data_IF_379614939662
#
_entry.id   IF_379614939662
#
_cell.length_a   1.000
_cell.length_b   1.000
_cell.length_c   1.000
_cell.angle_alpha   90.00
_cell.angle_beta   90.00
_cell.angle_gamma   90.00
#
_symmetry.space_group_name_H-M   'P 1'
#
loop_
_entity.id
_entity.type
_entity.pdbx_description
1 polymer ?
#
# COMPACT_ATOMS: atom_id res chain seq x y z
N UNK A 1 -2.36 26.89 -19.30
CA UNK A 1 -2.31 25.85 -20.01
C UNK A 1 -1.44 25.00 -20.24
N UNK A 2 -0.95 23.95 -19.43
CA UNK A 2 0.22 23.16 -20.51
C UNK A 2 -0.15 22.76 -21.38
N UNK A 3 0.75 22.58 -22.59
CA UNK A 3 0.27 21.79 -24.11
C UNK A 3 1.43 20.94 -24.10
N UNK A 4 0.91 19.63 -24.59
CA UNK A 4 1.23 18.74 -24.64
C UNK A 4 1.18 18.22 -25.91
N UNK A 5 2.16 18.47 -27.03
CA UNK A 5 1.79 18.33 -28.30
C UNK A 5 2.25 16.62 -28.93
N UNK A 6 2.44 15.62 -27.83
CA UNK A 6 2.47 14.10 -28.00
C UNK A 6 1.42 13.27 -27.99
N UNK A 7 1.78 11.72 -28.26
CA UNK A 7 1.02 10.66 -27.87
C UNK A 7 0.25 10.75 -27.01
N UNK A 8 -0.81 9.87 -27.05
CA UNK A 8 -1.85 9.84 -25.98
C UNK A 8 -0.74 9.26 -24.64
N UNK A 9 -0.43 10.04 -23.57
CA UNK A 9 0.17 9.07 -22.49
C UNK A 9 -0.29 8.81 -21.04
N UNK A 10 -0.21 7.59 -20.58
CA UNK A 10 -0.81 6.83 -19.54
C UNK A 10 0.04 6.87 -18.57
N UNK A 11 0.44 8.36 -17.19
CA UNK A 11 1.01 7.95 -16.16
C UNK A 11 0.89 7.92 -15.10
N UNK A 12 1.53 6.98 -14.57
CA UNK A 12 1.17 5.70 -12.81
C UNK A 12 1.88 6.22 -11.90
N UNK A 13 1.05 6.91 -10.92
CA UNK A 13 1.72 6.89 -9.61
C UNK A 13 1.20 6.28 -8.48
N UNK A 14 1.80 6.45 -7.22
CA UNK A 14 1.31 5.86 -5.87
C UNK A 14 -0.06 6.94 -5.07
N UNK A 15 -0.82 6.37 -4.54
CA UNK A 15 -1.96 6.50 -3.64
C UNK A 15 -1.79 8.15 -2.66
N UNK A 16 -0.62 8.20 -2.38
CA UNK A 16 -0.18 9.69 -1.76
C UNK A 16 -0.05 10.61 -2.97
N UNK A 17 -0.01 10.76 -4.11
CA UNK A 17 0.06 11.23 -5.35
C UNK A 17 -1.56 11.53 -5.65
N UNK A 18 -2.09 10.22 -5.43
CA UNK A 18 -3.70 10.57 -5.83
C UNK A 18 -4.63 11.20 -5.09
N UNK A 19 -4.03 11.40 -3.60
CA UNK A 19 -4.70 12.39 -3.10
C UNK A 19 -4.31 13.73 -3.09
N UNK A 20 -3.18 14.15 -3.55
CA UNK A 20 -2.54 15.24 -4.08
C UNK A 20 -3.40 15.96 -5.24
N UNK A 21 -3.47 15.01 -5.94
CA UNK A 21 -3.82 15.13 -7.56
C UNK A 21 -5.82 15.68 -7.30
N UNK A 22 -6.37 14.52 -6.96
CA UNK A 22 -7.55 15.04 -6.73
C UNK A 22 -7.87 15.81 -6.07
N UNK A 23 -7.79 16.36 -4.95
CA UNK A 23 -7.73 17.55 -3.66
C UNK A 23 -7.81 18.81 -4.54
N UNK A 24 -6.40 18.50 -5.42
CA UNK A 24 -6.14 20.66 -6.34
C UNK A 24 -6.54 20.47 -7.49
N UNK A 25 -7.72 19.20 -7.94
CA UNK A 25 -7.90 19.17 -9.15
C UNK A 25 -6.91 18.91 -10.22
N UNK A 26 -5.97 18.64 -10.16
CA UNK A 26 -4.59 18.78 -11.34
C UNK A 26 -4.74 17.94 -12.76
N UNK A 27 -5.65 17.02 -12.51
CA UNK A 27 -6.49 16.17 -14.00
C UNK A 27 -6.65 17.19 -14.63
N UNK A 28 -7.73 18.15 -13.77
CA UNK A 28 -8.48 19.18 -14.78
C UNK A 28 -7.25 19.90 -15.30
N UNK A 29 -6.27 20.36 -15.15
CA UNK A 29 -5.27 21.21 -15.61
C UNK A 29 -4.16 20.25 -16.60
N UNK A 30 -4.39 19.09 -16.79
CA UNK A 30 -3.72 18.27 -17.52
C UNK A 30 -4.30 18.22 -19.06
N UNK A 31 -3.29 18.48 -20.31
CA UNK A 31 -3.54 18.00 -21.73
C UNK A 31 -4.73 17.04 -21.71
N UNK A 32 -5.68 16.83 -23.02
CA UNK A 32 -6.39 15.91 -23.07
C UNK A 32 -5.98 14.14 -23.62
N UNK A 33 -4.78 14.54 -23.52
CA UNK A 33 -3.80 13.37 -24.21
C UNK A 33 -2.78 12.86 -23.39
N UNK A 34 -3.00 13.41 -21.76
CA UNK A 34 -2.15 13.05 -20.80
C UNK A 34 -3.23 12.63 -19.39
N UNK A 35 -3.10 11.82 -19.85
CA UNK A 35 -3.62 10.58 -18.83
C UNK A 35 -2.98 10.48 -17.53
N UNK A 36 -3.78 10.25 -16.14
CA UNK A 36 -2.80 9.97 -14.85
C UNK A 36 -3.55 8.87 -14.37
N UNK A 37 -3.39 8.28 -13.83
CA UNK A 37 -3.52 6.49 -13.39
C UNK A 37 -3.37 6.22 -11.76
N UNK A 38 -4.32 6.22 -10.90
CA UNK A 38 -3.78 5.70 -9.79
C UNK A 38 -3.39 3.70 -9.62
N UNK A 39 -2.69 3.81 -8.61
CA UNK A 39 -1.71 2.32 -8.55
C UNK A 39 -2.23 1.81 -7.40
N UNK A 40 -1.63 0.18 -7.52
CA UNK A 40 -1.75 -0.03 -6.00
C UNK A 40 -0.81 0.18 -4.34
N UNK A 41 -1.15 1.62 -4.33
CA UNK A 41 -0.14 2.71 -3.18
C UNK A 41 -0.76 2.63 -2.10
N UNK A 42 -2.07 1.86 -1.66
CA UNK A 42 -2.05 2.13 -0.66
C UNK A 42 -1.78 0.75 0.45
N UNK A 43 -1.82 0.40 1.70
CA UNK A 43 -1.01 -1.00 1.93
C UNK A 43 -1.93 -1.89 2.32
N UNK A 44 -3.02 -0.90 2.97
CA UNK A 44 -4.04 -1.23 4.01
C UNK A 44 -5.00 -1.90 2.50
N UNK A 45 -5.31 -1.35 1.43
CA UNK A 45 -5.87 -1.69 0.40
C UNK A 45 -5.67 -3.06 -0.25
N UNK A 46 -4.09 -3.07 -0.52
CA UNK A 46 -3.54 -4.41 -1.14
C UNK A 46 -3.63 -5.51 -0.58
N UNK A 47 -3.70 -4.91 1.16
CA UNK A 47 -3.57 -6.21 2.50
C UNK A 47 -5.09 -7.24 1.85
N UNK A 48 -4.06 -8.87 1.67
CA UNK A 48 -5.44 -9.75 1.40
C UNK A 48 -6.27 -9.94 2.80
N UNK A 49 -7.81 -10.05 2.21
CA UNK A 49 -8.51 -10.57 3.14
C UNK A 49 -8.11 -11.98 4.36
N UNK A 50 -7.05 -12.63 4.03
CA UNK A 50 -6.72 -13.60 4.42
C UNK A 50 -5.93 -13.41 5.65
N UNK A 51 -4.94 -12.05 5.85
CA UNK A 51 -4.72 -11.74 6.95
C UNK A 51 -5.71 -10.99 7.80
N UNK A 52 -6.60 -10.59 8.03
CA UNK A 52 -7.90 -10.30 8.36
C UNK A 52 -8.75 -11.11 8.77
N UNK A 53 -8.41 -12.62 8.46
CA UNK A 53 -9.51 -13.67 8.92
C UNK A 53 -9.04 -14.35 9.52
N UNK A 54 -7.37 -14.24 9.48
CA UNK A 54 -6.38 -14.53 10.34
C UNK A 54 -6.88 -14.27 12.13
N UNK A 55 -6.51 -12.46 11.87
CA UNK A 55 -6.41 -12.15 12.75
C UNK A 55 -7.57 -11.87 13.65
N UNK A 56 -9.42 -12.49 13.16
CA UNK A 56 -10.22 -12.74 13.13
C UNK A 56 -10.46 -13.98 14.12
N UNK A 57 -9.68 -15.05 13.47
CA UNK A 57 -9.60 -16.30 14.14
C UNK A 57 -9.15 -15.77 15.80
N UNK A 58 -7.65 -15.40 15.37
CA UNK A 58 -7.40 -15.17 16.80
C UNK A 58 -7.82 -14.45 17.87
N UNK A 59 -8.70 -13.26 17.93
CA UNK A 59 -9.37 -12.44 18.14
C UNK A 59 -10.32 -13.69 19.35
N UNK A 60 -11.40 -14.31 17.96
CA UNK A 60 -12.15 -15.33 18.76
C UNK A 60 -11.65 -16.81 19.48
N UNK A 61 -10.23 -16.64 19.78
CA UNK A 61 -9.15 -17.62 20.19
C UNK A 61 -8.53 -16.81 21.90
N UNK A 62 -9.46 -15.67 21.88
CA UNK A 62 -9.22 -14.85 22.93
C UNK A 62 -7.99 -13.83 22.83
N UNK A 63 -7.20 -13.93 22.03
CA UNK A 63 -5.54 -13.33 22.14
C UNK A 63 -6.65 -11.76 21.22
N UNK A 64 -5.74 -10.49 22.04
CA UNK A 64 -5.97 -9.37 21.58
C UNK A 64 -4.93 -9.09 20.51
N UNK A 65 -6.06 -8.02 19.68
CA UNK A 65 -5.79 -7.88 18.02
C UNK A 65 -5.44 -6.65 18.39
N UNK A 66 -4.32 -5.66 17.70
CA UNK A 66 -3.55 -4.68 17.76
C UNK A 66 -3.85 -4.23 16.28
N UNK A 67 -4.51 -3.13 15.40
CA UNK A 67 -4.39 -2.65 14.21
C UNK A 67 -4.55 -1.28 13.82
N UNK A 68 -3.96 -0.67 12.80
CA UNK A 68 -3.91 0.64 12.69
C UNK A 68 -5.38 1.00 12.36
N UNK A 69 -5.97 2.26 12.77
CA UNK A 69 -7.43 2.44 12.48
C UNK A 69 -8.01 2.43 11.31
N UNK A 70 -7.31 2.44 10.06
CA UNK A 70 -8.03 2.40 8.79
C UNK A 70 -7.90 1.06 8.41
N UNK A 71 -7.70 0.19 9.28
CA UNK A 71 -7.64 -1.18 9.04
C UNK A 71 -9.04 -1.44 9.83
N UNK A 72 -9.39 -1.23 10.51
CA UNK A 72 -10.43 -1.41 11.35
C UNK A 72 -11.55 -1.85 10.99
N UNK A 73 -12.10 -0.91 9.62
CA UNK A 73 -13.11 -1.07 8.51
C UNK A 73 -13.30 -1.57 7.25
N UNK A 74 -11.95 -2.45 7.04
CA UNK A 74 -11.70 -3.23 6.34
C UNK A 74 -12.35 -4.37 6.41
N UNK A 75 -13.55 -4.69 5.56
CA UNK A 75 -13.49 -6.15 4.72
C UNK A 75 -13.19 -6.97 4.80
N UNK A 76 -12.83 -8.04 5.91
CA UNK A 76 -12.42 -9.49 5.38
C UNK A 76 -13.21 -10.31 4.71
N UNK A 77 -13.53 -11.86 4.96
CA UNK A 77 -14.22 -12.48 4.34
C UNK A 77 -15.62 -12.78 5.21
N UNK A 78 -15.54 -12.48 6.11
CA UNK A 78 -17.23 -12.92 7.22
C UNK A 78 -17.78 -11.43 7.97
N UNK A 79 -16.32 -10.97 8.41
CA UNK A 79 -16.52 -9.55 9.24
C UNK A 79 -15.79 -8.67 9.25
N UNK A 80 -15.67 -7.44 9.32
CA UNK A 80 -14.59 -6.93 10.00
C UNK A 80 -13.57 -6.62 11.28
N UNK A 81 -12.55 -6.02 11.41
CA UNK A 81 -12.15 -5.62 13.22
C UNK A 81 -13.03 -4.94 14.26
N UNK A 82 -14.18 -3.98 13.29
CA UNK A 82 -15.02 -3.08 13.99
C UNK A 82 -16.18 -4.14 14.30
N UNK A 83 -16.42 -4.99 12.94
CA UNK A 83 -17.38 -5.96 13.41
C UNK A 83 -17.36 -7.19 14.97
N UNK A 84 -15.85 -7.69 14.71
CA UNK A 84 -15.42 -8.26 15.66
C UNK A 84 -15.10 -7.79 17.34
N UNK A 85 -14.87 -6.63 17.01
CA UNK A 85 -15.18 -5.85 18.35
C UNK A 85 -16.26 -5.35 18.78
N UNK A 86 -17.58 -5.11 18.13
CA UNK A 86 -19.02 -5.05 18.55
C UNK A 86 -19.71 -6.54 18.75
N UNK A 87 -18.97 -7.14 18.51
CA UNK A 87 -19.66 -9.21 19.00
C UNK A 87 -18.44 -9.32 20.44
N UNK A 88 -17.66 -8.08 21.00
CA UNK A 88 -17.14 -8.01 22.30
C UNK A 88 -15.60 -8.54 21.97
N UNK A 89 -14.94 -8.69 21.05
CA UNK A 89 -13.62 -9.62 21.10
C UNK A 89 -12.85 -8.58 21.23
N UNK A 90 -11.54 -8.55 22.00
CA UNK A 90 -10.87 -7.63 22.20
C UNK A 90 -10.17 -6.90 21.32
N UNK A 91 -10.45 -5.86 20.36
CA UNK A 91 -9.77 -5.35 19.40
C UNK A 91 -9.50 -4.42 19.26
N UNK A 92 -8.37 -3.86 19.76
CA UNK A 92 -7.38 -2.31 19.92
C UNK A 92 -6.60 -1.51 18.66
N UNK A 93 -6.92 -0.31 18.58
CA UNK A 93 -6.46 1.02 17.70
C UNK A 93 -5.29 1.24 18.55
N UNK A 94 -4.15 1.15 17.47
CA UNK A 94 -2.57 1.36 17.96
C UNK A 94 -2.57 2.49 16.39
N UNK A 95 -1.33 3.24 16.96
CA UNK A 95 -0.91 4.52 16.08
C UNK A 95 0.67 4.12 15.41
N UNK A 96 1.38 3.11 16.16
CA UNK A 96 2.45 2.41 15.56
C UNK A 96 2.89 1.23 16.39
N UNK A 97 3.80 0.49 15.92
CA UNK A 97 4.21 -1.13 16.91
C UNK A 97 4.67 -0.78 18.26
N UNK A 98 4.96 0.41 18.53
CA UNK A 98 5.67 0.41 20.04
C UNK A 98 4.15 0.35 20.40
N UNK A 99 2.93 1.06 20.31
CA UNK A 99 1.92 0.81 21.14
C UNK A 99 1.22 -0.75 21.99
N UNK A 100 1.46 -1.40 20.53
CA UNK A 100 0.98 -2.48 20.53
C UNK A 100 1.99 -3.74 21.52
N UNK A 101 3.67 -3.66 21.55
CA UNK A 101 4.13 -3.59 22.51
C UNK A 101 3.85 -3.27 23.79
N UNK A 102 3.67 -2.18 23.81
CA UNK A 102 3.08 -1.46 25.31
C UNK A 102 1.92 -1.91 26.00
N UNK A 103 1.01 -2.33 24.74
CA UNK A 103 -0.27 -3.25 25.24
C UNK A 103 0.46 -4.47 25.55
N UNK A 104 1.10 -5.32 24.90
CA UNK A 104 1.72 -6.74 25.42
C UNK A 104 2.15 -6.34 26.92
N UNK A 105 2.69 -5.79 26.86
CA UNK A 105 3.72 -5.59 29.12
C UNK A 105 2.51 -5.15 29.75
N UNK A 106 1.68 -4.51 29.15
CA UNK A 106 0.40 -4.35 30.36
C UNK A 106 -0.16 -5.89 30.34
N UNK A 107 -0.17 -6.27 29.49
CA UNK A 107 -1.49 -7.35 28.94
C UNK A 107 -0.60 -9.40 29.45
N UNK A 108 0.32 -9.34 30.83
CA UNK A 108 1.16 -10.61 30.54
C UNK A 108 0.64 -11.68 30.59
N UNK A 109 -0.91 -12.29 30.64
CA UNK A 109 -0.95 -13.13 30.85
C UNK A 109 -2.08 -13.23 29.68
N UNK A 110 -1.84 -12.66 28.74
CA UNK A 110 -3.09 -12.42 27.26
C UNK A 110 -1.66 -12.26 25.78
N UNK A 111 -2.19 -13.18 25.27
CA UNK A 111 -0.97 -12.77 23.66
C UNK A 111 -1.88 -11.64 23.50
N UNK A 112 -0.75 -10.90 22.46
CA UNK A 112 -1.06 -10.12 21.64
C UNK A 112 -0.41 -9.93 20.38
N UNK A 113 -1.59 -9.78 19.43
CA UNK A 113 -1.15 -9.78 17.74
C UNK A 113 -0.97 -8.90 17.36
N UNK A 114 0.00 -7.94 16.53
CA UNK A 114 -0.02 -6.72 15.88
C UNK A 114 -0.39 -6.98 14.11
N UNK A 115 -1.50 -6.69 13.69
CA UNK A 115 -1.38 -6.70 12.27
C UNK A 115 -0.59 -5.87 11.48
N UNK A 116 0.67 -6.34 11.56
CA UNK A 116 1.73 -5.61 10.66
C UNK A 116 1.50 -4.99 9.31
N UNK A 117 0.50 -4.39 8.90
CA UNK A 117 0.32 -3.61 7.30
C UNK A 117 1.10 -2.82 6.99
N UNK A 118 1.55 -2.53 5.52
CA UNK A 118 2.37 -1.38 5.22
C UNK A 118 3.56 -1.86 4.60
N UNK A 119 4.03 -1.11 3.54
CA UNK A 119 5.18 -0.75 2.78
C UNK A 119 6.37 -0.96 3.46
N UNK A 120 7.64 -0.04 3.04
CA UNK A 120 9.03 -0.32 3.01
C UNK A 120 9.14 1.08 4.03
N UNK A 121 8.00 2.15 4.56
CA UNK A 121 7.98 3.15 5.26
C UNK A 121 7.55 2.24 7.03
N UNK A 122 6.96 1.51 6.60
CA UNK A 122 6.25 1.23 8.03
C UNK A 122 7.18 -0.17 8.51
N UNK A 123 7.45 -0.65 7.59
CA UNK A 123 8.47 -2.32 7.95
C UNK A 123 9.19 -1.51 9.17
N UNK A 124 10.52 -0.54 8.85
CA UNK A 124 11.26 -0.24 9.74
C UNK A 124 10.88 -0.34 11.50
N UNK A 125 9.59 0.16 11.67
CA UNK A 125 9.54 0.48 13.14
C UNK A 125 9.02 -0.81 13.84
N UNK A 126 8.47 -1.96 12.99
CA UNK A 126 8.03 -3.40 13.33
C UNK A 126 9.61 -4.33 13.70
N UNK A 127 10.53 -4.06 12.49
CA UNK A 127 11.47 -4.37 12.59
C UNK A 127 12.19 -3.52 14.00
N UNK A 128 12.17 -2.79 14.29
CA UNK A 128 12.97 -1.73 15.34
C UNK A 128 12.41 -2.51 16.66
N UNK A 129 10.81 -2.42 16.78
CA UNK A 129 10.70 -3.18 18.18
C UNK A 129 11.30 -4.53 18.45
N UNK A 130 11.29 -5.28 17.64
CA UNK A 130 11.74 -6.68 17.26
C UNK A 130 13.07 -7.14 17.76
N UNK A 131 14.17 -6.09 17.15
CA UNK A 131 15.38 -5.84 17.53
C UNK A 131 15.67 -5.19 18.73
N UNK A 132 14.87 -4.53 19.67
CA UNK A 132 15.10 -4.14 20.85
C UNK A 132 14.47 -5.24 22.20
N UNK A 133 13.87 -6.62 21.45
CA UNK A 133 13.11 -6.92 22.26
C UNK A 133 11.97 -6.32 22.56
N UNK A 134 11.44 -7.71 22.50
CA UNK A 134 9.68 -7.36 22.41
C UNK A 134 8.80 -8.46 24.02
N UNK A 135 7.65 -8.21 24.12
CA UNK A 135 7.45 -9.51 25.36
C UNK A 135 7.14 -10.59 24.74
N UNK A 136 7.35 -11.88 25.29
CA UNK A 136 6.90 -13.05 24.82
C UNK A 136 5.66 -13.60 24.15
N UNK A 137 4.72 -12.68 24.33
CA UNK A 137 3.05 -13.45 24.64
C UNK A 137 3.22 -11.96 23.19
N UNK A 138 3.97 -10.99 22.46
CA UNK A 138 3.67 -10.26 21.75
C UNK A 138 4.16 -11.56 20.05
N UNK A 139 3.36 -11.10 19.45
CA UNK A 139 3.99 -11.40 17.91
C UNK A 139 2.76 -10.24 16.92
N UNK A 140 3.62 -11.12 15.54
CA UNK A 140 2.73 -9.94 14.48
C UNK A 140 2.03 -11.10 13.45
N UNK A 141 1.35 -10.61 12.64
CA UNK A 141 0.83 -10.58 11.45
C UNK A 141 1.78 -10.26 10.23
N UNK A 142 2.47 -10.58 9.52
CA UNK A 142 3.20 -9.49 8.50
C UNK A 142 2.80 -9.91 7.27
N UNK A 143 2.20 -8.46 7.09
CA UNK A 143 1.34 -7.93 6.27
C UNK A 143 2.37 -6.87 5.39
N UNK A 144 3.72 -7.21 5.56
CA UNK A 144 4.18 -5.35 4.93
C UNK A 144 4.50 -6.55 3.29
N UNK A 145 4.79 -5.02 2.47
CA UNK A 145 4.39 -5.34 1.35
C UNK A 145 5.45 -4.05 0.27
N UNK A 146 6.37 -4.64 -0.94
CA UNK A 146 7.15 -3.86 -1.54
C UNK A 146 6.45 -2.85 -2.76
N UNK A 147 6.69 -2.19 -2.83
CA UNK A 147 6.20 -1.00 -4.30
C UNK A 147 7.02 -1.91 -5.40
N UNK A 148 8.20 -1.50 -5.43
CA UNK A 148 8.94 -1.58 -7.11
C UNK A 148 8.25 -3.17 -7.50
N UNK A 149 8.96 -4.22 -6.95
CA UNK A 149 7.62 -5.80 -7.36
C UNK A 149 6.45 -5.38 -7.91
N UNK A 150 5.35 -4.80 -7.50
CA UNK A 150 4.43 -4.69 -8.07
C UNK A 150 4.28 -3.85 -9.06
N UNK A 151 4.86 -2.74 -8.93
CA UNK A 151 5.11 -1.83 -10.22
C UNK A 151 5.83 -2.48 -11.50
N UNK A 152 7.00 -3.55 -11.46
CA UNK A 152 6.85 -4.33 -12.45
C UNK A 152 6.05 -5.79 -12.86
N UNK A 153 5.12 -5.68 -11.90
CA UNK A 153 4.14 -6.86 -12.41
C UNK A 153 2.86 -5.95 -12.87
N UNK A 154 2.57 -4.56 -12.64
CA UNK A 154 2.11 -3.62 -13.91
C UNK A 154 2.16 -3.64 -14.95
N UNK A 155 3.81 -3.28 -15.49
CA UNK A 155 4.22 -3.54 -17.04
C UNK A 155 3.83 -4.74 -17.65
N UNK A 156 3.67 -5.67 -16.68
CA UNK A 156 2.88 -6.90 -17.48
C UNK A 156 1.54 -7.00 -17.73
N UNK A 157 0.81 -6.02 -17.30
CA UNK A 157 -0.68 -6.48 -17.53
C UNK A 157 -0.98 -5.67 -19.10
N UNK A 158 -1.60 -6.35 -19.88
CA UNK A 158 -1.25 -6.13 -21.55
C UNK A 158 -2.83 -5.41 -21.79
N UNK A 159 -3.63 -5.42 -21.45
CA UNK A 159 -4.06 -3.94 -21.26
C UNK A 159 -4.11 -2.81 -21.25
N UNK A 160 -3.11 -2.78 -19.99
CA UNK A 160 -2.56 -1.09 -19.42
C UNK A 160 -1.57 -0.78 -19.79
N UNK A 161 -1.81 0.31 -21.21
CA UNK A 161 -0.38 0.72 -21.49
C UNK A 161 0.06 1.69 -20.53
N UNK A 162 1.28 1.75 -19.90
CA UNK A 162 2.11 2.93 -19.16
C UNK A 162 3.44 3.20 -19.68
N UNK A 163 2.91 4.74 -19.89
CA UNK A 163 4.49 5.11 -20.31
C UNK A 163 5.14 5.83 -19.41
N UNK A 164 4.91 5.93 -17.91
CA UNK A 164 6.07 6.18 -17.24
C UNK A 164 4.86 5.93 -15.68
N UNK A 165 6.36 6.45 -14.61
CA UNK A 165 5.87 6.24 -13.46
C UNK A 165 6.23 7.63 -12.79
N UNK A 166 5.05 7.83 -11.81
CA UNK A 166 5.77 8.64 -10.53
C UNK A 166 6.19 7.94 -9.35
N UNK A 167 6.89 7.90 -8.63
CA UNK A 167 7.22 6.76 -7.54
C UNK A 167 7.27 7.43 -6.11
N UNK A 168 6.75 6.59 -5.22
CA UNK A 168 6.02 7.18 -3.67
C UNK A 168 7.90 7.55 -3.58
N UNK A 169 7.80 9.32 -3.29
CA UNK A 169 8.58 9.64 -2.56
C UNK A 169 9.04 9.15 -0.96
N UNK A 170 8.21 9.03 -0.04
CA UNK A 170 8.16 8.14 1.30
C UNK A 170 8.88 6.61 1.21
N UNK A 171 8.58 6.22 0.45
CA UNK A 171 9.13 4.62 0.33
C UNK A 171 10.63 5.01 -0.26
N UNK A 172 10.88 5.82 -1.33
CA UNK A 172 11.98 6.39 -1.71
C UNK A 172 12.91 6.65 -0.66
N UNK A 173 12.28 7.39 0.22
CA UNK A 173 13.22 7.64 1.22
C UNK A 173 13.66 6.80 1.98
N UNK A 174 13.16 5.66 2.10
CA UNK A 174 13.72 4.33 3.10
C UNK A 174 14.62 3.58 1.94
N UNK A 175 14.24 3.07 0.29
CA UNK A 175 15.13 2.30 -0.30
C UNK A 175 15.82 3.07 -1.34
N UNK A 176 15.89 4.09 -0.97
CA UNK A 176 16.85 5.00 -2.17
C UNK A 176 15.93 4.83 -3.96
N UNK A 177 16.92 5.45 -4.65
CA UNK A 177 16.59 5.55 -5.89
C UNK A 177 16.86 4.41 -6.65
N UNK A 178 17.45 3.10 -6.18
CA UNK A 178 18.39 1.91 -6.97
C UNK A 178 17.11 1.52 -7.15
N UNK A 179 16.31 1.06 -6.34
CA UNK A 179 15.34 0.04 -6.85
C UNK A 179 14.61 0.66 -8.05
N UNK A 180 14.35 1.65 -8.02
CA UNK A 180 13.28 2.55 -9.15
C UNK A 180 14.43 2.74 -10.41
N UNK A 181 15.55 2.54 -10.55
CA UNK A 181 16.68 2.77 -11.62
C UNK A 181 16.27 1.35 -12.89
N UNK A 182 16.15 0.63 -12.36
CA UNK A 182 16.00 -0.60 -12.94
C UNK A 182 14.94 -0.57 -13.88
N UNK A 183 13.93 0.24 -13.96
CA UNK A 183 12.48 0.64 -14.88
C UNK A 183 13.38 0.98 -16.46
N UNK A 184 14.21 2.12 -15.86
CA UNK A 184 14.77 2.66 -16.89
C UNK A 184 15.58 1.96 -17.89
N UNK A 185 16.54 1.59 -16.72
CA UNK A 185 17.36 0.96 -17.71
C UNK A 185 17.00 -0.73 -18.09
N UNK A 186 16.52 -1.67 -17.70
CA UNK A 186 15.94 -2.67 -18.24
C UNK A 186 15.13 -2.75 -19.24
N UNK A 187 13.91 -1.88 -18.72
CA UNK A 187 12.26 -1.72 -19.33
C UNK A 187 12.28 -0.20 -20.23
N UNK A 188 12.96 0.72 -20.02
CA UNK A 188 12.99 1.97 -20.94
C UNK A 188 12.19 2.79 -20.33
N UNK A 189 11.54 2.59 -19.28
CA UNK A 189 10.28 2.95 -18.77
C UNK A 189 11.14 4.15 -17.84
N UNK A 190 10.62 5.58 -18.15
CA UNK A 190 11.00 7.02 -17.44
C UNK A 190 10.23 6.43 -15.77
N UNK A 191 11.10 7.29 -15.16
CA UNK A 191 10.42 6.93 -13.52
C UNK A 191 10.88 8.40 -12.86
N UNK A 192 10.05 9.53 -11.94
CA UNK A 192 10.77 10.28 -11.06
C UNK A 192 9.89 9.90 -9.69
N UNK A 193 10.92 10.19 -9.23
CA UNK A 193 10.79 9.95 -7.83
C UNK A 193 10.11 11.54 -7.04
N UNK A 194 8.86 11.07 -6.40
CA UNK A 194 8.48 12.80 -5.78
C UNK A 194 8.15 13.02 -4.97
N UNK A 195 8.08 13.90 -4.09
CA UNK A 195 7.06 14.39 -3.22
C UNK A 195 5.80 14.56 -3.50
N UNK A 196 5.30 15.00 -2.20
CA UNK A 196 3.65 14.93 -2.28
C UNK A 196 3.04 16.34 -2.40
N UNK A 197 3.75 17.55 -2.63
CA UNK A 197 3.18 18.83 -2.77
C UNK A 197 2.62 19.32 -4.26
N UNK A 198 1.40 19.83 -4.86
CA UNK A 198 1.08 19.98 -5.83
C UNK A 198 1.95 20.56 -6.91
N UNK A 199 3.25 20.89 -6.23
CA UNK A 199 4.13 21.02 -7.45
C UNK A 199 5.01 20.46 -7.33
N UNK A 200 5.51 19.45 -6.46
CA UNK A 200 6.91 18.38 -6.92
C UNK A 200 5.86 17.23 -7.85
N UNK A 201 4.48 16.99 -7.94
CA UNK A 201 3.62 16.25 -9.05
C UNK A 201 3.72 16.78 -10.23
N UNK A 202 3.17 18.33 -10.35
CA UNK A 202 3.42 19.19 -11.30
C UNK A 202 4.87 19.04 -12.25
N UNK A 203 5.63 18.91 -11.26
CA UNK A 203 7.41 19.15 -11.50
C UNK A 203 7.91 18.18 -12.39
N UNK A 204 7.40 16.94 -11.37
CA UNK A 204 7.24 15.41 -11.84
C UNK A 204 6.94 14.93 -13.07
N UNK A 205 5.73 15.31 -13.25
CA UNK A 205 4.88 15.34 -14.61
C UNK A 205 5.58 15.91 -15.63
N UNK A 206 6.19 17.19 -15.60
CA UNK A 206 6.73 17.62 -16.63
C UNK A 206 8.55 17.32 -16.78
N UNK A 207 8.87 16.54 -16.22
CA UNK A 207 10.14 16.10 -16.08
C UNK A 207 9.53 14.51 -17.08
N UNK A 208 9.02 13.65 -16.52
CA UNK A 208 8.37 12.95 -17.25
C UNK A 208 7.92 12.98 -18.51
N UNK A 209 7.15 13.81 -19.02
CA UNK A 209 6.59 14.54 -20.07
C UNK A 209 7.79 14.62 -21.25
N UNK A 210 8.65 15.50 -20.57
CA UNK A 210 9.95 15.87 -21.31
C UNK A 210 11.18 14.29 -21.65
N UNK A 211 11.05 13.68 -20.81
CA UNK A 211 11.61 12.60 -21.03
C UNK A 211 10.92 11.25 -22.00
N UNK A 212 9.74 11.43 -22.37
CA UNK A 212 9.02 10.73 -23.37
C UNK A 212 9.05 11.49 -24.38
N UNK A 213 8.85 12.79 -24.43
CA UNK A 213 9.56 13.34 -25.72
C UNK A 213 10.86 13.28 -26.44
N UNK A 214 11.38 13.64 -25.38
CA UNK A 214 13.05 13.54 -25.68
C UNK A 214 13.48 11.81 -26.54
N UNK A 215 12.16 10.98 -26.39
CA UNK A 215 13.57 9.17 -26.23
C UNK A 215 14.19 9.13 -24.91
N UNK A 216 14.64 9.58 -23.84
CA UNK A 216 15.44 9.88 -23.24
C UNK A 216 14.79 8.83 -20.99
N UNK A 217 14.45 7.44 -21.28
CA UNK A 217 14.28 7.36 -19.92
C UNK A 217 15.14 7.24 -19.39
N UNK A 218 14.77 8.35 -18.12
CA UNK A 218 15.55 8.12 -16.97
C UNK A 218 15.27 7.72 -15.31
N UNK A 219 15.81 7.24 -14.37
CA UNK A 219 15.38 7.83 -13.40
C UNK A 219 15.92 8.83 -12.30
N UNK A 220 14.83 9.64 -12.33
CA UNK A 220 15.22 10.68 -11.35
C UNK A 220 14.60 11.36 -10.35
N UNK A 221 15.75 12.12 -9.57
CA UNK A 221 14.97 12.57 -8.55
C UNK A 221 14.64 14.01 -8.21
N UNK A 222 12.86 14.15 -8.50
CA UNK A 222 12.47 15.75 -8.15
C UNK A 222 12.64 15.74 -6.44
N UNK A 223 12.44 14.76 -5.77
CA UNK A 223 12.08 14.68 -4.43
C UNK A 223 13.64 14.82 -3.40
N UNK A 224 14.62 15.35 -3.89
CA UNK A 224 15.86 16.02 -3.55
C UNK A 224 16.28 16.46 -1.74
N UNK A 225 15.49 16.91 -1.57
CA UNK A 225 15.46 17.48 -0.29
C UNK A 225 14.89 16.10 0.79
N UNK A 226 14.71 15.46 0.60
CA UNK A 226 14.22 14.38 1.33
C UNK A 226 14.43 13.01 1.08
N UNK A 227 15.02 12.63 -0.56
CA UNK A 227 15.24 11.22 -0.96
C UNK A 227 16.87 11.16 -1.09
N UNK A 228 17.79 10.14 -0.44
CA UNK A 228 19.01 10.01 -0.95
C UNK A 228 19.04 9.01 -2.21
N UNK A 229 20.30 8.96 -2.38
CA UNK A 229 20.51 8.39 -3.96
C UNK A 229 20.80 6.73 -3.06
N UNK A 230 21.14 6.74 -1.89
CA UNK A 230 21.47 5.19 -1.05
C UNK A 230 20.22 4.97 -0.35
N UNK A 231 19.08 6.05 -0.39
CA UNK A 231 17.97 5.96 0.82
C UNK A 231 18.31 5.70 2.21
N UNK A 232 17.79 5.72 3.34
CA UNK A 232 17.85 5.49 4.62
C UNK A 232 18.60 3.96 5.18
N UNK A 233 20.10 3.82 4.53
CA UNK A 233 20.97 2.99 4.83
C UNK A 233 20.93 2.01 5.79
N UNK A 234 20.35 3.19 7.39
CA UNK A 234 20.06 2.36 8.69
C UNK A 234 18.46 1.74 8.96
N UNK A 235 17.54 1.70 8.16
CA UNK A 235 16.41 1.25 8.11
C UNK A 235 16.61 0.02 7.29
N UNK A 236 17.69 0.01 5.95
CA UNK A 236 17.34 -0.91 5.12
C UNK A 236 17.98 -2.17 6.26
N UNK A 237 19.12 -2.15 6.86
CA UNK A 237 19.88 -2.56 7.58
C UNK A 237 19.63 -3.17 8.38
N UNK A 238 18.29 -2.61 9.34
CA UNK A 238 17.25 -2.91 10.27
C UNK A 238 16.20 -4.27 9.80
N UNK A 239 15.66 -3.60 8.49
CA UNK A 239 14.78 -4.24 7.82
C UNK A 239 15.46 -5.74 7.16
N UNK A 240 17.03 -5.88 6.76
CA UNK A 240 17.54 -6.72 5.98
C UNK A 240 18.11 -7.75 7.71
N UNK A 241 18.00 -7.23 8.65
CA UNK A 241 18.12 -8.15 9.92
C UNK A 241 16.88 -8.88 10.44
N UNK A 242 15.70 -8.35 10.34
CA UNK A 242 14.55 -8.84 10.63
C UNK A 242 13.54 -9.50 9.86
N UNK A 243 13.49 -9.68 8.62
CA UNK A 243 13.05 -9.63 7.78
C UNK A 243 13.78 -10.50 6.41
N UNK A 244 13.34 -11.40 5.52
CA UNK A 244 13.56 -12.34 4.42
C UNK A 244 12.65 -11.60 3.23
N UNK A 245 12.95 -11.37 2.37
CA UNK A 245 11.90 -10.88 1.11
C UNK A 245 11.18 -12.21 0.75
N UNK A 246 9.73 -12.31 0.65
CA UNK A 246 9.04 -13.52 -0.22
C UNK A 246 8.20 -12.77 -0.85
N UNK A 247 7.58 -14.26 -2.01
CA UNK A 247 6.49 -13.71 -2.79
C UNK A 247 5.02 -14.21 -2.05
N UNK A 248 4.75 -12.71 -2.11
CA UNK A 248 3.43 -12.47 -1.55
C UNK A 248 2.23 -11.97 -1.98
N UNK A 249 1.14 -12.23 -1.84
CA UNK A 249 -0.11 -12.28 -2.11
C UNK A 249 -0.84 -10.57 -1.92
N UNK A 250 -1.52 -10.03 -2.95
CA UNK A 250 -1.99 -8.52 -2.74
C UNK A 250 -3.48 -8.68 -3.40
N UNK A 251 -4.37 -7.99 -2.11
CA UNK A 251 -5.87 -8.37 -2.10
C UNK A 251 -5.97 -7.87 -3.98
N UNK A 252 -6.49 -8.98 -4.47
CA UNK A 252 -7.39 -8.33 -5.65
C UNK A 252 -6.18 -8.90 -7.08
N UNK A 253 -5.01 -8.33 -6.71
CA UNK A 253 -4.13 -8.74 -7.42
C UNK A 253 -3.72 -10.21 -7.80
N UNK A 254 -3.71 -10.86 -6.55
CA UNK A 254 -2.84 -11.82 -6.60
C UNK A 254 -1.23 -12.79 -6.24
N UNK A 255 -0.69 -13.85 -6.33
CA UNK A 255 0.50 -13.74 -6.11
C UNK A 255 1.67 -13.05 -6.67
N UNK A 256 2.36 -11.57 -6.04
CA UNK A 256 3.41 -11.22 -6.55
C UNK A 256 4.56 -11.61 -6.45
N UNK A 257 5.41 -11.89 -7.33
CA UNK A 257 7.22 -12.33 -6.82
C UNK A 257 7.69 -10.91 -6.22
N UNK A 258 8.77 -11.37 -4.95
CA UNK A 258 9.42 -10.72 -3.75
C UNK A 258 8.92 -9.50 -3.51
N UNK A 259 7.86 -9.70 -3.38
CA UNK A 259 6.94 -8.10 -3.03
C UNK A 259 6.48 -7.99 -1.46
N UNK A 260 6.53 -9.21 -0.59
CA UNK A 260 6.59 -9.05 1.13
C UNK A 260 7.75 -9.35 1.72
N UNK A 261 7.73 -9.40 2.81
CA UNK A 261 8.39 -9.54 3.86
C UNK A 261 8.18 -10.35 4.85
N UNK A 262 8.89 -11.58 5.67
CA UNK A 262 8.44 -12.64 6.27
C UNK A 262 9.44 -12.52 7.09
N UNK A 263 9.34 -12.54 8.27
CA UNK A 263 10.29 -12.67 9.68
C UNK A 263 11.18 -13.92 9.18
N UNK A 264 12.58 -13.78 9.81
CA UNK A 264 13.31 -14.73 9.52
C UNK A 264 12.90 -15.81 10.96
N UNK A 265 13.94 -16.40 10.53
CA UNK A 265 13.56 -17.79 11.32
C UNK A 265 14.24 -17.84 12.75
N UNK A 266 15.10 -17.18 13.32
CA UNK A 266 15.50 -16.12 14.28
C UNK A 266 15.04 -15.39 15.45
N UNK A 267 13.96 -15.06 14.11
CA UNK A 267 12.34 -14.45 14.89
C UNK A 267 11.28 -14.74 15.09
N UNK A 268 11.05 -16.19 14.88
CA UNK A 268 10.07 -16.79 14.44
C UNK A 268 9.22 -17.10 15.90
N UNK A 269 9.36 -16.92 16.90
CA UNK A 269 8.37 -16.86 17.65
C UNK A 269 7.64 -15.55 17.88
N UNK A 270 7.70 -14.46 17.11
CA UNK A 270 7.07 -13.37 17.27
C UNK A 270 6.15 -13.57 15.85
N UNK A 271 6.30 -14.74 15.08
CA UNK A 271 5.42 -14.87 13.84
C UNK A 271 4.23 -15.44 14.41
N UNK A 272 3.37 -14.85 14.46
CA UNK A 272 1.78 -15.45 14.62
C UNK A 272 1.05 -16.42 13.79
N UNK A 273 1.50 -16.18 12.55
CA UNK A 273 1.01 -17.64 11.61
C UNK A 273 1.89 -18.67 11.94
N UNK A 274 3.24 -18.75 11.67
CA UNK A 274 3.79 -19.99 12.88
C UNK A 274 3.17 -20.65 14.11
N UNK A 275 3.26 -19.35 14.66
CA UNK A 275 2.71 -19.54 16.12
C UNK A 275 1.36 -20.07 16.54
N UNK A 276 0.62 -19.86 15.73
CA UNK A 276 -0.85 -20.88 15.94
C UNK A 276 -1.36 -21.56 15.01
N UNK A 277 -0.18 -21.89 14.15
CA UNK A 277 -0.26 -22.81 13.31
C UNK A 277 -1.65 -22.48 12.23
N UNK A 278 -1.42 -21.39 11.80
CA UNK A 278 -3.16 -20.66 10.92
C UNK A 278 -3.40 -21.26 9.89
N UNK A 279 -4.19 -21.68 9.70
CA UNK A 279 -4.82 -21.82 8.39
C UNK A 279 -5.96 -21.26 7.57
N UNK A 280 -6.13 -20.10 7.14
CA UNK A 280 -7.39 -20.14 6.22
C UNK A 280 -7.83 -20.92 5.23
N UNK A 281 -8.93 -21.48 5.21
CA UNK A 281 -9.31 -22.39 3.95
C UNK A 281 -10.17 -21.84 3.05
N UNK A 282 -10.76 -20.40 3.51
CA UNK A 282 -11.57 -19.78 2.47
C UNK A 282 -11.48 -18.46 2.97
N UNK A 283 -10.98 -17.44 1.47
CA UNK A 283 -10.69 -16.05 2.06
C UNK A 283 -11.19 -15.51 1.08
N UNK A 284 -11.87 -13.75 0.83
CA UNK A 284 -12.48 -13.82 -0.29
C UNK A 284 -11.90 -12.35 -0.28
N UNK A 285 -11.09 -12.39 -1.29
CA UNK A 285 -10.54 -10.88 -1.67
C UNK A 285 -11.51 -9.87 -2.09
N UNK A 286 -12.39 -10.31 -2.83
CA UNK A 286 -12.89 -9.36 -3.73
C UNK A 286 -14.45 -9.94 -3.30
N UNK A 287 -15.21 -8.94 -2.89
CA UNK A 287 -16.50 -9.43 -2.24
C UNK A 287 -17.52 -8.97 -4.06
N UNK A 288 -18.58 -10.12 -4.06
CA UNK A 288 -19.11 -9.88 -5.39
C UNK A 288 -19.90 -8.77 -5.44
N UNK A 289 -19.27 -8.11 -6.82
CA UNK A 289 -19.86 -6.50 -7.77
C UNK A 289 -18.87 -5.33 -6.92
N UNK A 290 -17.81 -5.76 -5.89
CA UNK A 290 -16.88 -4.87 -6.24
C UNK A 290 -15.77 -5.06 -7.20
N UNK A 291 -15.81 -3.94 -7.53
CA UNK A 291 -14.36 -3.84 -8.64
C UNK A 291 -13.25 -3.24 -8.28
N UNK A 292 -12.89 -3.21 -7.02
CA UNK A 292 -11.52 -2.65 -6.09
C UNK A 292 -10.26 -2.84 -7.03
N UNK A 293 -10.19 -4.49 -7.83
CA UNK A 293 -8.81 -4.67 -7.73
C UNK A 293 -8.89 -4.29 -9.34
N UNK A 294 -9.56 -3.61 -10.19
CA UNK A 294 -10.00 -3.27 -11.03
C UNK A 294 -9.35 -1.75 -11.26
N UNK A 295 -10.22 -1.14 -10.35
CA UNK A 295 -9.65 0.62 -9.39
C UNK A 295 -7.76 0.72 -9.20
N UNK A 296 -7.38 -0.54 -8.26
CA UNK A 296 -6.11 -0.31 -7.79
C UNK A 296 -4.93 -0.94 -9.11
N UNK A 297 -5.31 -1.35 -10.17
CA UNK A 297 -4.34 -1.99 -11.32
C UNK A 297 -4.60 -0.62 -12.56
N UNK A 298 -5.85 0.60 -12.05
CA UNK A 298 -5.44 1.89 -13.02
C UNK A 298 -6.45 1.22 -14.03
N UNK A 299 -7.47 0.04 -14.48
CA UNK A 299 -7.94 -0.45 -15.30
C UNK A 299 -9.55 0.56 -15.71
N UNK A 300 -9.93 0.52 -14.43
CA UNK A 300 -11.23 1.56 -14.27
C UNK A 300 -11.25 2.61 -13.12
N UNK A 301 -11.91 3.91 -13.16
CA UNK A 301 -11.95 4.49 -12.38
C UNK A 301 -12.97 4.22 -11.29
N UNK A 302 -13.37 4.82 -9.83
CA UNK A 302 -13.95 4.85 -9.16
C UNK A 302 -15.80 4.65 -9.30
N UNK A 303 -15.99 5.81 -10.15
CA UNK A 303 -17.21 5.96 -10.61
C UNK A 303 -17.73 5.24 -12.17
N UNK A 304 -17.10 4.44 -12.15
CA UNK A 304 -17.39 3.40 -13.26
C UNK A 304 -17.85 1.82 -12.39
N UNK A 305 -17.54 1.65 -10.84
CA UNK A 305 -17.85 0.74 -10.36
C UNK A 305 -19.10 0.97 -10.25
N UNK A 306 -20.08 0.18 -10.21
CA UNK A 306 -21.54 0.23 -9.67
C UNK A 306 -21.70 0.37 -8.29
N UNK A 307 -21.15 0.05 -7.37
CA UNK A 307 -21.41 0.19 -5.98
C UNK A 307 -20.76 1.75 -5.35
N UNK A 308 -20.07 2.16 -6.44
CA UNK A 308 -19.29 3.29 -5.77
C UNK A 308 -20.42 4.57 -5.69
N UNK A 309 -20.66 5.25 -4.23
CA UNK A 309 -21.23 5.92 -4.00
C UNK A 309 -22.91 5.75 -3.81
N UNK A 310 -23.12 4.32 -4.01
CA UNK A 310 -24.34 4.07 -3.68
C UNK A 310 -24.03 2.72 -2.68
N UNK A 311 -24.21 1.65 -2.78
CA UNK A 311 -23.92 0.03 -2.08
C UNK A 311 -22.68 1.04 -0.96
N UNK A 312 -21.64 1.20 -1.68
CA UNK A 312 -20.53 1.48 -0.87
C UNK A 312 -19.83 2.70 -1.06
N UNK A 313 -19.98 3.59 0.46
CA UNK A 313 -19.69 4.47 0.88
C UNK A 313 -18.90 4.25 1.78
N UNK A 314 -18.27 5.88 2.41
CA UNK A 314 -17.38 5.94 3.92
C UNK A 314 -18.26 5.63 4.97
N UNK A 315 -19.36 5.57 5.04
CA UNK A 315 -20.03 5.10 6.59
C UNK A 315 -20.38 3.65 5.88
N UNK A 316 -20.60 3.04 5.22
CA UNK A 316 -20.53 1.59 4.82
C UNK A 316 -19.49 0.70 3.68
N UNK A 317 -18.17 0.84 3.90
CA UNK A 317 -17.75 0.55 2.82
C UNK A 317 -17.71 -0.84 2.79
N UNK A 318 -17.96 -1.23 1.04
CA UNK A 318 -18.32 -2.22 1.08
C UNK A 318 -16.98 -3.20 0.08
N UNK A 319 -15.88 -2.09 -0.20
CA UNK A 319 -14.72 -2.84 -0.74
C UNK A 319 -13.41 -2.07 -0.22
N UNK A 320 -12.59 -2.40 0.40
CA UNK A 320 -10.90 -1.92 0.85
C UNK A 320 -11.04 -0.68 0.35
N UNK A 321 -10.98 -0.41 -0.56
CA UNK A 321 -10.60 1.49 -1.35
C UNK A 321 -11.63 2.14 -1.19
N UNK A 322 -12.57 1.98 -0.48
CA UNK A 322 -13.11 2.88 0.45
C UNK A 322 -13.37 3.23 1.54
N UNK A 323 -12.26 2.36 2.40
CA UNK A 323 -12.13 2.30 3.59
C UNK A 323 -10.96 3.63 4.12
N UNK A 324 -9.95 3.24 3.39
CA UNK A 324 -8.39 3.75 3.65
C UNK A 324 -8.48 5.42 3.80
N UNK A 325 -8.19 6.36 3.81
CA UNK A 325 -7.74 7.80 3.63
C UNK A 325 -7.10 7.58 2.31
N UNK A 326 -5.98 6.77 2.05
CA UNK A 326 -5.58 6.35 1.16
C UNK A 326 -6.03 5.74 0.07
N UNK A 327 -7.39 5.04 0.22
CA UNK A 327 -7.74 4.32 -1.08
C UNK A 327 -8.46 5.06 -2.33
N UNK A 328 -8.33 4.80 -3.58
CA UNK A 328 -8.50 5.50 -4.54
C UNK A 328 -9.85 5.89 -4.54
N UNK A 329 -10.84 5.24 -3.95
CA UNK A 329 -12.63 5.54 -4.00
C UNK A 329 -13.23 6.44 -2.90
N UNK A 330 -12.04 6.17 -1.94
CA UNK A 330 -12.03 6.92 -0.98
C UNK A 330 -12.13 8.24 -1.01
N UNK A 331 -10.47 8.79 -1.64
CA UNK A 331 -10.31 9.82 -2.49
C UNK A 331 -11.42 10.48 -3.53
N UNK A 332 -11.49 9.47 -4.54
CA UNK A 332 -12.60 10.10 -5.45
C UNK A 332 -14.41 10.22 -4.69
N UNK A 333 -14.20 9.90 -3.43
CA UNK A 333 -15.89 10.11 -3.58
C UNK A 333 -15.62 11.68 -2.42
N UNK A 334 -14.31 11.57 -1.53
CA UNK A 334 -14.13 12.90 -0.79
C UNK A 334 -14.27 14.17 -1.55
N UNK A 335 -13.20 13.82 -2.51
CA UNK A 335 -12.65 15.35 -3.31
C UNK A 335 -13.94 15.48 -4.71
N UNK A 336 -14.80 14.53 -4.79
CA UNK A 336 -15.75 14.66 -5.94
C UNK A 336 -14.68 14.56 -7.23
N UNK A 337 -13.72 14.11 -7.52
CA UNK A 337 -13.13 13.51 -8.79
C UNK A 337 -13.35 14.75 -10.29
N UNK A 338 -12.74 15.33 -10.21
CA UNK A 338 -13.53 16.51 -11.79
C UNK A 338 -12.99 15.65 -12.32
N UNK A 339 -13.60 14.27 -12.82
CA UNK A 339 -13.51 13.63 -14.22
C UNK A 339 -13.74 14.64 -15.51
N UNK A 340 -12.58 14.86 -16.55
CA UNK A 340 -13.02 15.30 -17.76
C UNK A 340 -14.12 14.40 -18.08
#
# INVERSE_FOLDING_TARGET
MFTYAGQPRNLFWTLKHEQTISKHGLRALLPDNVEVIAGPGCPVCVTPSMVLDEAIELARRGVIITAFGDLMMVPATETSLYGLKAEGADVRIVYGPHDAVEIAERNPDRDVVFCAVGFETTAPGVASEILRGVPKNFSIISAHRLIPPAMELLMGVGDLQIDGFICPGHVATIIGMKPFRRFSEAYRMPTIVSGFEPNDVLLSLAMLLKQLKDGEPKCENEYIRTVKEEGNIRAQKILEEVFDVTNAHWRGIGRVPESGYVLKEEFEEHDAEKRYGLHIKKSVDIHPGCNCHLVMIGKIYPPECKLFGTVCRPEKPYGPCMVSSEGTCRIYYKYGAHLK
#
